data_IF_130483651350
#
_entry.id   IF_130483651350
#
_cell.length_a   1.000
_cell.length_b   1.000
_cell.length_c   1.000
_cell.angle_alpha   90.00
_cell.angle_beta   90.00
_cell.angle_gamma   90.00
#
_symmetry.space_group_name_H-M   'P 1'
#
loop_
_entity.id
_entity.type
_entity.pdbx_description
1 polymer ?
#
# COMPACT_ATOMS: atom_id res chain seq x y z
N UNK A 1 33.26 5.38 17.84
CA UNK A 1 32.01 4.77 18.13
C UNK A 1 31.40 4.78 16.85
N UNK A 2 31.14 3.78 15.67
CA UNK A 2 31.01 3.78 14.55
C UNK A 2 29.47 3.41 14.16
N UNK A 3 28.07 3.83 14.63
CA UNK A 3 26.84 3.39 14.46
C UNK A 3 26.76 3.20 12.83
N UNK A 4 26.50 1.64 12.21
CA UNK A 4 26.17 1.02 11.21
C UNK A 4 25.21 1.81 10.97
N UNK A 5 25.15 2.64 10.35
CA UNK A 5 23.30 3.01 9.19
C UNK A 5 23.26 1.12 8.93
N UNK A 6 22.43 0.41 9.09
CA UNK A 6 21.93 -0.75 8.56
C UNK A 6 20.87 -0.15 7.79
N UNK A 7 20.61 -0.46 6.63
CA UNK A 7 19.67 0.06 5.78
C UNK A 7 18.79 -1.31 5.97
N UNK A 8 17.82 -0.84 6.45
CA UNK A 8 16.71 -2.02 6.40
C UNK A 8 16.39 -2.76 4.53
N UNK A 9 15.95 -3.96 4.99
CA UNK A 9 15.61 -4.64 3.87
C UNK A 9 14.51 -4.42 3.00
N UNK A 10 13.99 -4.26 1.69
CA UNK A 10 13.02 -4.50 0.92
C UNK A 10 11.76 -5.09 1.98
N UNK A 11 12.07 -6.34 2.27
CA UNK A 11 11.03 -7.31 3.29
C UNK A 11 10.53 -6.47 4.45
N UNK A 12 11.45 -6.03 5.25
CA UNK A 12 11.47 -4.73 6.42
C UNK A 12 10.68 -3.99 5.66
N UNK A 13 10.93 -3.15 4.95
CA UNK A 13 10.44 -2.11 4.96
C UNK A 13 8.98 -2.11 4.41
N UNK A 14 8.49 -3.38 3.66
CA UNK A 14 7.09 -3.59 2.94
C UNK A 14 6.54 -3.76 4.44
N UNK A 15 6.83 -4.96 5.21
CA UNK A 15 6.45 -5.08 6.32
C UNK A 15 5.91 -3.77 7.46
N UNK A 16 6.94 -2.77 7.86
CA UNK A 16 6.60 -1.60 8.37
C UNK A 16 5.67 -1.16 7.30
N UNK A 17 5.17 -1.12 6.44
CA UNK A 17 4.34 -0.21 5.54
C UNK A 17 2.84 -1.13 5.65
N UNK A 18 3.22 -2.34 5.90
CA UNK A 18 1.96 -3.29 5.39
C UNK A 18 1.30 -2.93 7.13
N UNK A 19 1.91 -3.03 8.37
CA UNK A 19 1.63 -2.45 9.64
C UNK A 19 1.18 -1.01 9.76
N UNK A 20 1.74 -0.25 9.23
CA UNK A 20 1.16 1.29 9.31
C UNK A 20 0.06 1.14 8.33
N UNK A 21 -0.45 0.48 7.47
CA UNK A 21 -1.03 0.54 6.29
C UNK A 21 -1.86 -0.51 6.18
N UNK A 22 -2.72 -0.89 6.97
CA UNK A 22 -3.13 -2.35 7.00
C UNK A 22 -4.53 -2.40 5.64
N UNK A 23 -4.44 -3.67 4.57
CA UNK A 23 -5.60 -4.04 4.21
C UNK A 23 -6.62 -4.23 4.92
N UNK A 24 -7.60 -3.10 4.69
CA UNK A 24 -8.92 -3.03 4.81
C UNK A 24 -9.96 -3.94 3.95
N UNK A 25 -11.18 -4.91 4.51
CA UNK A 25 -12.09 -5.29 3.89
C UNK A 25 -13.13 -4.77 3.32
N UNK A 26 -14.01 -4.79 2.53
CA UNK A 26 -14.97 -3.84 2.28
C UNK A 26 -15.82 -5.23 1.04
N UNK A 27 -17.19 -5.01 1.76
CA UNK A 27 -18.36 -5.69 0.93
C UNK A 27 -18.74 -4.42 -0.38
N UNK A 28 -18.51 -4.99 -1.67
CA UNK A 28 -19.06 -3.81 -3.15
C UNK A 28 -19.94 -5.22 -4.04
N UNK A 29 -21.23 -4.93 -4.17
CA UNK A 29 -21.81 -5.79 -4.80
C UNK A 29 -22.09 -6.90 -4.15
N UNK A 30 -22.20 -7.42 -3.20
CA UNK A 30 -21.97 -8.81 -2.35
C UNK A 30 -20.60 -9.57 -2.35
N UNK A 31 -19.76 -8.62 -3.12
CA UNK A 31 -18.50 -9.72 -3.00
C UNK A 31 -17.72 -8.28 -1.87
N UNK A 32 -16.50 -9.49 -1.48
CA UNK A 32 -15.55 -8.91 -0.46
C UNK A 32 -14.31 -8.49 -1.47
N UNK A 33 -13.80 -7.59 -1.18
CA UNK A 33 -12.90 -6.69 -1.71
C UNK A 33 -11.55 -6.50 -0.92
N UNK A 34 -10.36 -7.02 -0.59
CA UNK A 34 -9.13 -6.10 0.16
C UNK A 34 -8.77 -5.27 -0.53
N UNK A 35 -8.29 -3.79 0.32
CA UNK A 35 -7.98 -2.89 -0.01
C UNK A 35 -7.17 -2.27 0.96
N UNK A 36 -6.25 -1.22 0.36
CA UNK A 36 -5.35 -0.22 1.32
C UNK A 36 -5.89 1.04 0.14
N UNK A 37 -6.46 1.93 1.40
CA UNK A 37 -7.31 3.39 0.83
C UNK A 37 -6.45 4.36 1.78
N UNK A 38 -5.46 4.99 0.78
CA UNK A 38 -5.05 6.18 1.18
C UNK A 38 -5.02 7.51 0.69
N UNK A 39 -4.38 9.03 0.92
CA UNK A 39 -4.64 9.89 0.48
C UNK A 39 -6.36 10.66 0.35
N UNK A 40 -6.32 11.71 0.50
CA UNK A 40 -7.97 12.55 0.27
C UNK A 40 -7.77 13.26 -0.80
N UNK A 41 -7.13 13.75 -1.32
CA UNK A 41 -6.82 14.93 -2.44
C UNK A 41 -6.39 14.17 -3.99
N UNK A 42 -6.46 15.19 -5.38
CA UNK A 42 -6.05 14.65 -5.90
C UNK A 42 -6.55 13.54 -7.02
N UNK A 43 -6.27 13.13 -8.05
CA UNK A 43 -7.04 12.51 -8.73
C UNK A 43 -6.89 11.22 -8.19
N UNK A 44 -8.17 10.66 -8.70
CA UNK A 44 -8.36 8.92 -8.35
C UNK A 44 -7.48 8.13 -8.82
N UNK A 45 -6.49 7.01 -8.12
CA UNK A 45 -5.32 6.24 -8.73
C UNK A 45 -6.20 5.17 -8.19
N UNK A 46 -6.44 4.04 -9.11
CA UNK A 46 -6.21 2.59 -8.88
C UNK A 46 -5.35 2.16 -8.96
N UNK A 47 -4.50 0.79 -8.18
CA UNK A 47 -3.64 0.30 -8.54
C UNK A 47 -3.32 -1.26 -8.14
N UNK A 48 -4.00 -2.11 -9.24
CA UNK A 48 -4.47 -3.47 -9.39
C UNK A 48 -3.38 -4.24 -9.99
N UNK A 49 -3.20 -5.06 -8.99
CA UNK A 49 -2.57 -6.02 -9.12
C UNK A 49 -2.36 -7.23 -9.68
N UNK A 50 -0.90 -8.09 -10.54
CA UNK A 50 -1.28 -9.17 -11.74
C UNK A 50 -1.42 -10.52 -10.71
N UNK A 51 -1.92 -11.68 -11.06
CA UNK A 51 -1.93 -12.67 -10.83
C UNK A 51 -1.68 -13.10 -9.03
N UNK A 52 -2.50 -13.55 -8.51
CA UNK A 52 -2.38 -13.61 -7.21
C UNK A 52 -1.64 -12.41 -5.67
N UNK A 53 -1.87 -11.14 -6.61
CA UNK A 53 -0.76 -10.07 -6.30
C UNK A 53 -1.98 -9.46 -4.87
N UNK A 54 -0.75 -8.97 -3.93
CA UNK A 54 -1.83 -8.21 -2.82
C UNK A 54 -1.13 -6.80 -3.04
N UNK A 55 -2.18 -5.88 -2.47
CA UNK A 55 -2.32 -4.56 -2.22
C UNK A 55 -0.64 -3.96 -2.08
N UNK A 56 0.04 -4.86 -0.98
CA UNK A 56 1.20 -3.83 -0.53
C UNK A 56 2.16 -4.13 -1.37
N UNK A 57 1.81 -4.89 -2.46
CA UNK A 57 3.42 -4.86 -3.39
C UNK A 57 4.08 -3.18 -4.22
N UNK A 58 2.78 -2.61 -3.91
CA UNK A 58 2.83 -1.03 -4.60
C UNK A 58 3.11 -0.49 -3.18
N UNK A 59 4.15 -0.61 -2.29
CA UNK A 59 4.21 0.21 -1.10
C UNK A 59 4.78 1.52 -1.42
N UNK A 60 6.15 1.10 -2.12
CA UNK A 60 6.97 2.38 -2.43
C UNK A 60 5.95 3.28 -3.66
N UNK A 61 4.95 2.88 -4.78
CA UNK A 61 4.22 3.61 -5.29
C UNK A 61 3.40 4.39 -4.69
N UNK A 62 2.42 3.76 -3.50
CA UNK A 62 1.53 4.36 -2.27
C UNK A 62 2.04 5.20 -1.86
N UNK A 63 3.57 4.75 -1.05
CA UNK A 63 4.13 6.52 -0.13
C UNK A 63 4.80 7.33 -0.82
N UNK A 64 5.20 7.11 -2.47
CA UNK A 64 5.62 8.75 -3.21
C UNK A 64 4.04 8.90 -3.64
N UNK A 65 3.00 8.56 -3.90
CA UNK A 65 1.99 9.05 -4.37
C UNK A 65 0.60 9.63 -2.98
N UNK A 66 0.51 8.73 -2.40
CA UNK A 66 -0.31 9.15 -1.42
C UNK A 66 -0.51 10.24 -0.94
N UNK A 67 0.31 11.39 -1.15
CA UNK A 67 0.13 13.06 -0.93
C UNK A 67 -0.46 13.79 -2.07
N UNK A 68 -0.70 13.53 -3.04
CA UNK A 68 -0.79 13.65 -4.18
C UNK A 68 -2.59 13.51 -4.60
N UNK A 69 -2.46 11.92 -4.65
CA UNK A 69 -3.46 10.84 -5.25
C UNK A 69 -4.48 10.78 -4.19
N UNK A 70 -5.84 10.62 -4.39
CA UNK A 70 -6.97 9.49 -4.26
C UNK A 70 -6.59 8.32 -4.18
N UNK A 71 -5.91 7.69 -3.66
CA UNK A 71 -5.24 6.45 -3.81
C UNK A 71 -6.19 5.01 -3.74
N UNK A 72 -6.65 3.96 -4.39
CA UNK A 72 -7.03 2.50 -3.89
C UNK A 72 -5.92 1.32 -4.61
N UNK A 73 -5.63 0.70 -3.92
CA UNK A 73 -4.77 -0.34 -4.60
C UNK A 73 -5.31 -1.94 -3.76
N UNK A 74 -5.62 -2.40 -4.98
CA UNK A 74 -7.04 -3.66 -4.51
C UNK A 74 -6.10 -5.04 -4.38
N UNK A 75 -6.59 -5.98 -3.48
CA UNK A 75 -6.39 -7.38 -3.52
C UNK A 75 -7.53 -8.90 -3.86
#
# INVERSE_FOLDING_TARGET
>A
MQGSFMTKSLIQRRDEFAAAYPEKRRIVNGREWGAIQLGEDGPALILIPGTLGRADIFFQQILALKSQTRLLALT
#
